data_IF_490399495419
#
_entry.id   IF_490399495419
#
_cell.length_a   1.000
_cell.length_b   1.000
_cell.length_c   1.000
_cell.angle_alpha   90.00
_cell.angle_beta   90.00
_cell.angle_gamma   90.00
#
_symmetry.space_group_name_H-M   'P 1'
#
loop_
_entity.id
_entity.type
_entity.pdbx_description
1 polymer ?
#
# COMPACT_ATOMS: atom_id res chain seq x y z
N UNK A 1 -20.33 -2.28 9.21
CA UNK A 1 -19.58 -1.68 8.65
C UNK A 1 -18.36 -0.75 9.72
N UNK A 2 -18.34 0.21 10.53
CA UNK A 2 -17.87 0.92 11.21
C UNK A 2 -17.97 0.65 12.59
N UNK A 3 -19.09 -0.13 13.37
CA UNK A 3 -18.74 -0.72 14.42
C UNK A 3 -18.06 -2.03 14.28
N UNK A 4 -17.74 -2.72 13.41
CA UNK A 4 -17.09 -3.86 12.82
C UNK A 4 -15.79 -3.96 13.53
N UNK A 5 -15.28 -2.42 12.50
CA UNK A 5 -14.10 -2.06 12.34
C UNK A 5 -13.36 -1.72 13.33
N UNK A 6 -14.30 -1.06 14.40
CA UNK A 6 -13.87 -0.49 15.89
C UNK A 6 -13.72 -1.71 16.75
N UNK A 7 -14.52 -3.03 16.62
CA UNK A 7 -14.56 -4.04 17.12
C UNK A 7 -13.68 -4.78 17.16
N UNK A 8 -13.29 -4.92 15.71
CA UNK A 8 -12.14 -5.29 15.67
C UNK A 8 -10.67 -4.35 15.91
N UNK A 9 -10.23 -3.45 15.96
CA UNK A 9 -9.61 -2.43 16.35
C UNK A 9 -9.55 -2.57 18.21
N UNK A 10 -10.63 -2.69 18.74
CA UNK A 10 -10.32 -3.26 20.39
C UNK A 10 -9.48 -4.63 20.73
N UNK A 11 -9.96 -5.67 19.42
CA UNK A 11 -9.45 -7.05 19.77
C UNK A 11 -8.00 -7.10 19.24
N UNK A 12 -6.97 -5.40 19.15
CA UNK A 12 -6.09 -5.18 18.49
C UNK A 12 -5.45 -5.41 17.01
N UNK A 13 -6.92 -5.67 16.19
CA UNK A 13 -6.22 -5.21 14.82
C UNK A 13 -6.24 -3.97 14.70
N UNK A 14 -5.19 -3.43 13.49
CA UNK A 14 -5.20 -2.75 12.95
C UNK A 14 -5.35 -2.27 11.37
N UNK A 15 -6.37 -1.09 10.99
CA UNK A 15 -6.12 -0.70 9.90
C UNK A 15 -5.87 0.65 9.53
N UNK A 16 -4.87 0.21 8.77
CA UNK A 16 -4.35 1.95 8.62
C UNK A 16 -4.63 1.47 6.92
N UNK A 17 -4.52 3.43 6.41
CA UNK A 17 -5.01 4.02 4.74
C UNK A 17 -4.06 5.24 5.04
N UNK A 18 -3.27 4.99 4.01
CA UNK A 18 -2.52 6.06 3.41
C UNK A 18 -3.24 7.52 2.54
N UNK A 19 -2.91 8.29 2.67
CA UNK A 19 -2.93 9.62 1.79
C UNK A 19 -1.53 10.47 1.37
N UNK A 20 -1.89 11.43 0.38
CA UNK A 20 -0.44 12.31 0.50
C UNK A 20 -1.26 13.52 0.72
N UNK A 21 -1.07 14.26 1.95
CA UNK A 21 -1.28 15.64 1.50
C UNK A 21 -0.11 16.41 0.75
N UNK A 22 -0.67 16.95 -0.17
CA UNK A 22 0.00 17.65 -1.10
C UNK A 22 0.69 18.61 -0.91
N UNK A 23 -0.26 19.40 0.30
CA UNK A 23 0.60 20.95 0.86
C UNK A 23 1.75 20.47 1.32
N UNK A 24 1.30 19.53 2.27
CA UNK A 24 2.44 19.29 3.30
C UNK A 24 3.73 18.33 2.51
N UNK A 25 3.41 17.87 1.05
CA UNK A 25 4.14 17.18 0.35
C UNK A 25 4.80 15.97 1.31
N UNK A 26 3.91 15.28 1.71
CA UNK A 26 4.31 13.76 2.62
C UNK A 26 3.25 13.21 2.60
N UNK A 27 3.13 11.64 2.87
CA UNK A 27 2.65 10.58 3.23
C UNK A 27 1.54 11.25 4.67
N UNK A 28 0.26 10.61 4.93
CA UNK A 28 -0.27 10.59 5.60
C UNK A 28 -0.72 9.01 5.80
N UNK A 29 -0.70 8.65 7.00
CA UNK A 29 -0.98 7.33 7.66
C UNK A 29 -2.37 7.08 8.37
N UNK A 30 -3.54 6.83 8.00
CA UNK A 30 -4.68 7.44 9.18
C UNK A 30 -4.88 5.98 9.81
N UNK A 31 -5.29 5.99 10.96
CA UNK A 31 -5.18 4.86 11.98
C UNK A 31 -7.06 4.22 11.77
N UNK A 32 -7.76 4.10 11.06
CA UNK A 32 -9.14 3.73 10.59
C UNK A 32 -9.81 3.22 11.69
N UNK A 33 -8.93 2.42 12.38
CA UNK A 33 -9.84 1.43 13.58
C UNK A 33 -9.55 2.47 14.80
N UNK A 34 -8.83 3.54 14.68
CA UNK A 34 -8.94 4.25 16.06
C UNK A 34 -10.28 5.35 15.60
N UNK A 35 -10.48 6.09 14.72
CA UNK A 35 -11.48 6.54 14.13
C UNK A 35 -12.87 5.94 14.33
N UNK A 36 -12.79 4.76 14.33
CA UNK A 36 -13.82 4.52 13.86
C UNK A 36 -14.53 4.20 15.31
N UNK A 37 -13.23 4.23 16.53
CA UNK A 37 -13.49 3.34 17.90
C UNK A 37 -13.86 5.15 18.41
N UNK A 38 -13.47 6.04 17.78
CA UNK A 38 -13.46 7.80 18.80
C UNK A 38 -14.81 7.72 19.17
N UNK A 39 -16.04 7.26 18.95
CA UNK A 39 -17.27 7.42 18.90
C UNK A 39 -17.30 9.13 18.99
N UNK A 40 -16.64 10.12 17.95
CA UNK A 40 -17.11 11.03 17.29
C UNK A 40 -18.21 11.39 16.53
N UNK A 41 -19.27 12.68 16.46
CA UNK A 41 -20.24 12.51 15.50
C UNK A 41 -19.72 12.21 14.25
N UNK A 42 -18.29 12.69 13.62
CA UNK A 42 -18.14 13.31 12.00
C UNK A 42 -17.25 11.91 11.82
N UNK A 43 -16.99 11.22 12.75
CA UNK A 43 -16.13 9.48 12.54
C UNK A 43 -16.48 8.99 11.15
N UNK A 44 -17.61 9.12 10.49
CA UNK A 44 -18.06 7.95 9.87
C UNK A 44 -17.53 9.17 8.30
N UNK A 45 -18.01 10.52 8.36
CA UNK A 45 -17.50 11.76 7.64
C UNK A 45 -16.21 11.48 7.22
N UNK A 46 -15.50 11.46 8.23
CA UNK A 46 -13.67 11.29 8.24
C UNK A 46 -13.77 10.17 7.73
N UNK A 47 -14.17 8.98 8.15
CA UNK A 47 -13.62 7.58 7.48
C UNK A 47 -14.49 7.46 6.09
N UNK A 48 -15.12 7.77 5.38
CA UNK A 48 -15.14 7.94 4.05
C UNK A 48 -14.35 8.92 3.27
N UNK A 49 -14.25 9.85 3.47
CA UNK A 49 -13.11 10.99 2.95
C UNK A 49 -11.54 10.64 3.10
N UNK A 50 -11.45 9.88 4.17
CA UNK A 50 -10.29 8.99 4.06
C UNK A 50 -10.03 7.90 2.93
N UNK A 51 -10.86 6.96 3.06
CA UNK A 51 -11.19 5.66 1.69
C UNK A 51 -11.21 6.39 0.51
N UNK A 52 -11.94 8.01 0.16
CA UNK A 52 -12.08 8.27 -1.11
C UNK A 52 -10.59 8.81 -1.47
N UNK A 53 -10.29 9.75 -0.65
CA UNK A 53 -8.93 10.50 -0.58
C UNK A 53 -7.78 9.27 -1.35
N UNK A 54 -7.65 8.30 -0.53
CA UNK A 54 -6.58 7.26 -0.11
C UNK A 54 -6.78 6.78 -2.40
N UNK A 55 -8.04 6.40 -2.67
CA UNK A 55 -7.89 6.48 -3.68
C UNK A 55 -8.43 7.47 -5.24
N UNK A 56 -8.20 8.66 -4.96
CA UNK A 56 -7.68 9.74 -6.01
C UNK A 56 -7.02 10.04 -6.26
N UNK A 57 -6.48 9.24 -7.56
CA UNK A 57 -5.53 9.11 -8.26
C UNK A 57 -5.55 10.37 -9.21
N UNK A 58 -4.55 11.62 -9.18
CA UNK A 58 -4.83 12.92 -9.76
C UNK A 58 -4.70 13.11 -11.51
N UNK A 59 -5.21 13.29 -11.72
CA UNK A 59 -5.47 13.56 -13.31
C UNK A 59 -6.78 13.03 -12.93
N UNK A 60 -7.04 11.69 -12.76
CA UNK A 60 -8.76 10.76 -12.64
C UNK A 60 -9.28 11.10 -11.80
N UNK A 61 -9.56 11.45 -10.62
CA UNK A 61 -10.35 12.03 -9.55
C UNK A 61 -9.73 13.64 -9.08
N UNK A 62 -10.96 14.12 -8.66
CA UNK A 62 -10.78 15.25 -7.59
C UNK A 62 -10.21 15.03 -6.48
N UNK A 63 -9.23 16.23 -5.67
CA UNK A 63 -9.03 15.88 -4.51
C UNK A 63 -9.81 15.76 -3.40
N UNK A 64 -9.36 15.46 -1.97
CA UNK A 64 -10.50 15.59 -1.08
C UNK A 64 -10.04 16.15 -0.17
N UNK A 65 -10.96 17.51 0.44
CA UNK A 65 -10.01 18.50 1.77
C UNK A 65 -9.95 17.71 2.75
N UNK A 66 -9.25 17.36 3.57
CA UNK A 66 -9.39 17.30 5.30
C UNK A 66 -9.85 18.29 5.58
N UNK A 67 -10.69 18.59 6.47
CA UNK A 67 -9.89 19.49 8.41
C UNK A 67 -9.01 18.71 9.09
N UNK A 68 -8.14 19.95 9.62
CA UNK A 68 -7.49 19.24 9.94
C UNK A 68 -6.66 20.89 11.37
N UNK A 69 -6.53 20.75 12.60
CA UNK A 69 -6.86 21.58 13.19
C UNK A 69 -5.39 21.39 13.90
N UNK A 70 -3.88 22.30 13.74
CA UNK A 70 -2.83 22.43 14.36
C UNK A 70 -2.37 24.03 14.57
N UNK A 71 -1.72 23.85 15.78
CA UNK A 71 -1.50 25.18 16.85
C UNK A 71 -2.61 25.84 16.75
N UNK A 72 -3.73 25.46 17.01
CA UNK A 72 -4.74 26.12 17.00
C UNK A 72 -5.56 26.95 15.97
N UNK A 73 -4.95 26.81 14.77
CA UNK A 73 -5.83 26.83 13.90
C UNK A 73 -6.14 25.86 12.63
N UNK A 74 -7.16 26.25 12.04
CA UNK A 74 -8.00 25.22 11.13
C UNK A 74 -7.33 25.09 10.18
N UNK A 75 -7.63 24.53 9.15
CA UNK A 75 -6.85 24.00 8.04
C UNK A 75 -7.25 23.08 6.97
N UNK A 76 -7.70 23.31 5.97
CA UNK A 76 -8.11 22.13 4.63
C UNK A 76 -7.13 21.58 4.15
N UNK A 77 -6.77 20.41 4.00
CA UNK A 77 -5.26 19.89 3.82
C UNK A 77 -6.10 19.27 2.68
N UNK A 78 -5.46 19.05 1.10
CA UNK A 78 -5.63 18.79 0.51
C UNK A 78 -5.12 17.30 0.14
N UNK A 79 -6.29 16.42 0.12
CA UNK A 79 -5.44 14.80 0.27
C UNK A 79 -5.64 14.06 -1.41
N UNK A 80 -4.54 13.30 -1.27
CA UNK A 80 -4.86 12.75 -2.84
C UNK A 80 -4.56 10.87 -2.76
N UNK A 81 -4.56 10.14 -3.52
CA UNK A 81 -4.24 8.90 -3.72
C UNK A 81 -2.66 8.89 -2.64
N UNK A 82 -2.37 7.63 -1.64
CA UNK A 82 -1.50 7.23 -0.99
C UNK A 82 0.04 6.86 -1.84
N UNK A 83 -0.14 6.78 -2.98
CA UNK A 83 0.48 5.62 -4.15
C UNK A 83 1.24 7.21 -4.78
N UNK A 84 1.07 8.25 -4.17
CA UNK A 84 1.57 9.77 -5.10
C UNK A 84 3.14 9.68 -4.54
N UNK A 85 2.92 9.26 -2.83
CA UNK A 85 3.97 9.16 -1.79
C UNK A 85 4.84 7.75 -1.34
N UNK A 86 3.40 6.48 -1.36
CA UNK A 86 3.95 5.57 -1.04
C UNK A 86 3.03 4.52 -1.66
N UNK A 87 3.37 3.51 -2.89
CA UNK A 87 2.52 2.53 -3.67
C UNK A 87 2.44 1.11 -2.37
N UNK A 88 2.85 1.03 -1.95
CA UNK A 88 3.55 -0.10 -1.14
C UNK A 88 3.65 0.56 0.56
N UNK A 89 3.14 0.02 2.25
CA UNK A 89 3.86 0.36 3.31
C UNK A 89 3.69 -0.73 3.73
N UNK A 90 4.46 -0.62 4.94
CA UNK A 90 4.05 -1.88 5.66
C UNK A 90 3.82 -1.18 7.17
N UNK A 91 4.25 -0.30 7.69
CA UNK A 91 3.87 0.46 8.93
C UNK A 91 4.66 1.88 8.74
N UNK A 92 3.85 3.16 9.24
CA UNK A 92 4.38 4.50 9.15
C UNK A 92 5.94 4.64 10.08
N UNK A 93 6.59 5.47 9.66
CA UNK A 93 7.99 5.72 10.65
C UNK A 93 7.76 5.91 12.17
N UNK A 94 6.10 6.46 12.34
CA UNK A 94 6.01 6.76 13.82
C UNK A 94 5.14 5.29 14.19
N UNK A 95 4.84 4.86 13.87
CA UNK A 95 4.42 3.20 14.64
C UNK A 95 5.44 2.36 14.33
N UNK A 96 6.20 2.77 16.01
CA UNK A 96 7.23 1.43 16.51
C UNK A 96 6.51 0.37 16.08
N UNK A 97 7.65 -0.93 15.32
CA UNK A 97 6.78 -2.30 15.64
C UNK A 97 6.22 -2.41 16.72
N UNK A 98 5.34 -3.20 16.98
CA UNK A 98 4.99 -3.89 17.94
C UNK A 98 6.43 -4.46 18.33
N UNK A 99 6.10 -4.23 19.63
CA UNK A 99 7.41 -4.72 20.07
C UNK A 99 7.54 -6.49 20.36
N UNK A 100 8.05 -6.97 19.10
CA UNK A 100 7.42 -8.06 19.06
C UNK A 100 8.84 -8.87 20.46
N UNK A 101 8.31 -8.74 21.50
CA UNK A 101 8.84 -9.05 22.73
C UNK A 101 9.90 -9.90 22.44
N UNK A 102 10.71 -10.19 22.24
CA UNK A 102 11.38 -11.31 22.05
C UNK A 102 12.49 -11.62 23.55
N UNK A 103 12.26 -10.87 24.56
CA UNK A 103 12.72 -11.23 25.71
C UNK A 103 11.81 -11.29 26.59
N UNK A 104 10.83 -11.55 26.55
CA UNK A 104 9.75 -12.00 27.59
C UNK A 104 9.85 -13.36 27.77
N UNK A 105 11.01 -13.88 29.15
CA UNK A 105 10.71 -15.01 28.76
C UNK A 105 9.21 -15.76 29.59
N UNK A 106 8.33 -15.11 29.36
CA UNK A 106 6.39 -15.33 29.69
C UNK A 106 6.27 -16.97 29.39
N UNK A 107 7.13 -17.74 28.69
CA UNK A 107 6.92 -18.80 28.65
C UNK A 107 5.86 -19.07 27.81
N UNK A 108 5.32 -18.07 27.05
CA UNK A 108 4.91 -18.19 25.12
C UNK A 108 5.59 -18.66 24.17
N UNK A 109 5.36 -19.01 23.62
CA UNK A 109 5.96 -19.83 22.38
C UNK A 109 6.28 -18.70 21.23
N UNK A 110 7.55 -18.19 21.36
CA UNK A 110 7.54 -17.01 19.73
C UNK A 110 6.88 -16.78 19.07
N UNK A 111 5.73 -16.00 19.16
CA UNK A 111 5.49 -15.84 18.09
C UNK A 111 6.06 -15.13 16.46
N UNK A 112 5.80 -16.34 15.46
CA UNK A 112 6.39 -15.82 14.36
C UNK A 112 5.93 -14.94 13.28
N UNK A 113 6.42 -14.03 13.08
CA UNK A 113 5.56 -12.52 12.74
C UNK A 113 6.32 -12.58 10.58
N UNK A 114 4.88 -12.17 10.15
CA UNK A 114 4.85 -12.30 8.62
C UNK A 114 4.23 -11.50 8.06
N UNK A 115 5.23 -10.52 7.38
CA UNK A 115 4.73 -9.45 6.27
C UNK A 115 4.44 -10.31 4.98
N UNK A 116 3.09 -10.33 4.54
CA UNK A 116 2.17 -10.25 2.76
C UNK A 116 1.99 -9.15 2.32
N UNK A 117 2.83 -8.66 1.30
CA UNK A 117 2.11 -7.82 0.35
C UNK A 117 2.12 -8.47 -0.99
N UNK A 118 0.37 -7.67 -1.03
CA UNK A 118 -0.13 -8.07 -2.17
C UNK A 118 -0.33 -6.79 -3.08
N UNK A 119 0.62 -7.17 -3.84
CA UNK A 119 1.07 -5.95 -4.92
C UNK A 119 -0.53 -5.97 -6.39
N UNK A 120 -1.68 -5.36 -6.58
CA UNK A 120 -2.65 -5.29 -7.97
C UNK A 120 -2.13 -4.72 -9.06
N UNK A 121 -0.53 -4.92 -9.16
CA UNK A 121 0.29 -4.69 -10.94
C UNK A 121 1.31 -5.57 -10.96
N UNK A 122 1.57 -5.25 -11.89
CA UNK A 122 2.78 -6.27 -12.72
C UNK A 122 4.04 -5.75 -12.50
N UNK A 123 5.46 -6.18 -12.22
CA UNK A 123 6.47 -6.05 -12.20
C UNK A 123 7.39 -5.80 -13.45
N UNK A 124 7.02 -6.31 -14.41
CA UNK A 124 7.39 -5.87 -15.39
C UNK A 124 7.50 -4.66 -16.09
N UNK A 125 8.66 -3.74 -16.89
CA UNK A 125 8.24 -3.11 -17.65
C UNK A 125 7.72 -3.11 -18.89
N UNK A 126 6.22 -2.40 -19.19
CA UNK A 126 5.32 -2.54 -19.95
C UNK A 126 6.40 -1.47 -21.19
N UNK A 127 6.52 -2.11 -22.30
CA UNK A 127 7.04 -1.20 -23.18
C UNK A 127 6.11 -0.52 -24.29
N UNK A 128 6.01 0.35 -24.48
CA UNK A 128 5.03 1.13 -25.31
C UNK A 128 5.81 2.16 -26.13
N UNK A 129 5.82 2.14 -27.26
CA UNK A 129 5.84 3.71 -27.96
C UNK A 129 4.88 4.95 -28.18
N UNK A 130 5.80 5.82 -27.65
CA UNK A 130 5.26 7.03 -27.18
C UNK A 130 5.56 8.22 -28.03
N UNK A 131 4.33 8.76 -28.05
CA UNK A 131 3.90 9.97 -29.94
C UNK A 131 5.13 10.89 -29.00
N UNK A 132 5.30 12.07 -29.85
CA UNK A 132 6.72 12.84 -29.26
C UNK A 132 5.32 14.19 -29.05
N UNK A 133 4.79 13.93 -28.12
CA UNK A 133 3.25 15.42 -27.89
C UNK A 133 3.83 15.21 -25.68
N UNK A 134 3.91 16.64 -25.40
CA UNK A 134 3.98 17.05 -24.30
C UNK A 134 3.24 15.64 -23.35
N UNK A 135 2.21 15.96 -23.40
CA UNK A 135 0.63 15.07 -23.14
C UNK A 135 1.18 13.88 -22.36
N UNK A 136 1.53 13.18 -23.70
CA UNK A 136 2.17 11.88 -23.67
C UNK A 136 3.54 11.62 -22.92
N UNK A 137 3.76 12.69 -23.16
CA UNK A 137 6.00 12.52 -22.30
C UNK A 137 5.11 12.41 -20.78
N UNK A 138 4.59 13.39 -20.73
CA UNK A 138 4.03 13.93 -19.06
C UNK A 138 3.58 12.21 -18.53
N UNK A 139 2.14 11.92 -19.16
CA UNK A 139 1.40 11.01 -18.80
C UNK A 139 2.82 9.92 -18.75
N UNK A 140 3.25 9.38 -19.36
CA UNK A 140 4.31 8.35 -19.34
C UNK A 140 5.99 8.43 -18.12
N UNK A 141 6.27 9.51 -17.77
CA UNK A 141 6.80 10.23 -17.31
C UNK A 141 6.31 9.81 -15.70
N UNK A 142 4.81 10.18 -15.45
CA UNK A 142 4.61 10.07 -14.12
C UNK A 142 4.14 8.52 -13.88
N UNK A 143 4.49 7.84 -14.55
CA UNK A 143 4.16 6.06 -14.88
C UNK A 143 4.95 5.51 -14.09
N UNK A 144 5.85 6.33 -15.34
CA UNK A 144 7.32 5.75 -14.94
C UNK A 144 7.93 6.35 -13.64
N UNK A 145 7.75 7.44 -12.90
CA UNK A 145 7.89 7.61 -11.62
C UNK A 145 7.02 7.03 -10.65
N UNK A 146 5.90 6.94 -10.44
CA UNK A 146 5.38 5.51 -9.87
C UNK A 146 5.55 4.44 -10.04
N UNK A 147 6.08 3.93 -11.26
CA UNK A 147 6.39 2.30 -10.93
C UNK A 147 7.66 2.12 -10.50
N UNK A 148 8.58 3.27 -10.84
CA UNK A 148 10.16 3.37 -9.80
C UNK A 148 9.88 3.33 -8.51
N UNK A 149 8.88 4.09 -7.66
CA UNK A 149 8.29 4.35 -6.32
C UNK A 149 8.26 2.98 -5.85
N UNK A 150 7.44 2.57 -6.37
CA UNK A 150 6.51 1.06 -6.23
C UNK A 150 7.75 -0.23 -6.25
N UNK A 151 8.60 -0.47 -7.35
CA UNK A 151 9.94 -0.73 -6.57
C UNK A 151 10.61 -0.85 -5.08
N UNK A 152 10.90 0.49 -5.52
CA UNK A 152 11.53 1.48 -4.39
C UNK A 152 11.01 1.45 -2.76
N UNK A 153 9.98 1.15 -2.61
CA UNK A 153 8.72 0.46 -1.25
C UNK A 153 8.78 -1.00 -1.44
N UNK A 154 8.96 -1.77 -2.81
CA UNK A 154 9.06 -2.90 -1.64
C UNK A 154 10.42 -2.92 -1.60
N UNK A 155 11.45 -2.81 -1.69
CA UNK A 155 13.08 -3.10 -1.24
C UNK A 155 12.99 -2.04 0.22
N UNK A 156 12.78 -1.07 0.73
CA UNK A 156 12.15 -0.67 1.80
C UNK A 156 11.48 -1.46 2.86
N UNK A 157 10.42 -1.60 2.49
CA UNK A 157 9.13 -3.21 2.95
C UNK A 157 10.32 -4.19 3.65
N UNK A 158 11.45 -4.17 2.65
CA UNK A 158 12.46 -5.95 2.46
C UNK A 158 13.45 -5.38 3.89
N UNK A 159 13.97 -4.38 3.39
CA UNK A 159 14.98 -4.29 4.55
C UNK A 159 14.49 -4.15 5.89
N UNK A 160 13.30 -3.22 6.14
CA UNK A 160 12.65 -3.51 7.09
C UNK A 160 12.01 -4.83 7.82
N UNK A 161 11.50 -5.76 7.11
CA UNK A 161 11.19 -6.79 7.44
C UNK A 161 12.63 -7.56 7.85
N UNK A 162 13.80 -7.48 7.27
CA UNK A 162 15.04 -8.02 7.79
C UNK A 162 15.66 -7.65 8.87
N UNK A 163 14.89 -6.35 9.05
CA UNK A 163 15.66 -5.56 10.68
C UNK A 163 14.79 -5.66 11.42
N UNK A 164 13.61 -6.19 11.45
CA UNK A 164 12.14 -6.15 12.75
C UNK A 164 12.36 -7.98 12.69
N UNK A 165 12.82 -9.09 11.80
CA UNK A 165 12.85 -10.48 11.47
C UNK A 165 11.62 -10.89 11.55
N UNK A 166 10.93 -10.23 10.42
CA UNK A 166 9.75 -10.27 9.83
C UNK A 166 10.14 -11.50 8.49
N UNK A 167 9.32 -12.49 8.39
CA UNK A 167 9.18 -12.89 6.87
C UNK A 167 8.59 -11.97 5.82
N UNK A 168 9.09 -12.04 4.58
CA UNK A 168 9.11 -11.04 3.31
C UNK A 168 7.87 -11.66 2.69
N UNK A 169 6.77 -12.00 2.63
CA UNK A 169 5.97 -12.62 1.31
C UNK A 169 5.25 -11.46 0.22
N UNK A 170 5.87 -11.48 -0.78
CA UNK A 170 5.20 -10.84 -2.33
C UNK A 170 4.05 -11.61 -2.96
N UNK A 171 3.22 -11.01 -3.65
CA UNK A 171 2.21 -11.68 -4.68
C UNK A 171 2.23 -10.26 -5.46
N UNK A 172 2.14 -10.53 -6.84
CA UNK A 172 2.06 -9.51 -7.35
C UNK A 172 0.87 -10.05 -8.95
N UNK A 173 0.26 -9.38 -10.10
CA UNK A 173 0.03 -9.79 -11.30
C UNK A 173 1.12 -10.80 -12.39
N UNK A 174 1.09 -12.15 -12.52
CA UNK A 174 1.85 -12.52 -13.03
C UNK A 174 2.21 -11.49 -14.45
N UNK A 175 3.42 -12.03 -14.35
CA UNK A 175 4.28 -11.15 -16.30
C UNK A 175 3.49 -11.56 -17.54
N UNK A 176 3.07 -13.42 -17.02
CA UNK A 176 2.69 -14.08 -18.15
C UNK A 176 1.09 -13.73 -18.57
N UNK A 177 0.86 -12.88 -18.03
CA UNK A 177 -0.57 -12.37 -18.19
C UNK A 177 -0.78 -11.01 -19.05
N UNK A 178 -1.21 -11.71 -20.38
CA UNK A 178 -1.48 -10.51 -21.34
C UNK A 178 -2.83 -9.44 -20.67
N UNK A 179 -2.42 -8.22 -20.16
CA UNK A 179 -3.30 -7.55 -20.20
C UNK A 179 -3.39 -6.00 -21.17
N UNK A 180 -4.03 -6.43 -22.02
CA UNK A 180 -4.23 -4.86 -23.30
C UNK A 180 -5.12 -3.78 -22.21
N UNK A 181 -4.62 -3.13 -21.80
CA UNK A 181 -5.25 -2.11 -21.06
C UNK A 181 -5.40 -1.13 -22.31
N UNK A 182 -6.59 -1.04 -23.19
CA UNK A 182 -7.53 0.03 -23.69
C UNK A 182 -7.91 0.59 -23.05
N UNK A 183 -8.90 0.18 -21.64
CA UNK A 183 -9.64 0.84 -21.50
C UNK A 183 -9.03 0.44 -19.62
N UNK A 184 -8.99 1.48 -18.68
CA UNK A 184 -8.83 1.37 -17.16
C UNK A 184 -9.79 0.57 -16.16
N UNK A 185 -10.76 0.37 -16.90
CA UNK A 185 -12.32 -0.06 -16.13
C UNK A 185 -12.97 -1.26 -16.93
N UNK A 186 -12.34 -2.03 -18.03
CA UNK A 186 -12.72 -2.89 -18.78
C UNK A 186 -12.97 -3.89 -18.25
N UNK A 187 -14.72 -3.92 -18.01
CA UNK A 187 -15.41 -5.76 -17.16
C UNK A 187 -14.65 -6.86 -17.91
N UNK A 188 -14.01 -6.85 -19.13
CA UNK A 188 -13.63 -8.16 -19.38
C UNK A 188 -12.07 -8.28 -18.53
N UNK A 189 -11.14 -7.05 -18.65
CA UNK A 189 -9.93 -6.92 -18.00
C UNK A 189 -9.86 -7.41 -16.55
N UNK A 190 -11.22 -6.55 -16.23
CA UNK A 190 -11.74 -6.90 -14.48
C UNK A 190 -11.59 -8.41 -14.28
N UNK A 191 -12.61 -8.95 -15.08
CA UNK A 191 -12.97 -10.66 -14.59
C UNK A 191 -11.85 -11.06 -14.85
N UNK A 192 -10.98 -11.42 -16.05
CA UNK A 192 -9.94 -11.79 -16.11
C UNK A 192 -8.85 -11.63 -14.89
N UNK A 193 -8.47 -10.69 -14.37
CA UNK A 193 -7.41 -10.36 -13.63
C UNK A 193 -8.02 -11.10 -12.21
N UNK A 194 -9.54 -11.20 -11.93
CA UNK A 194 -10.10 -11.74 -10.77
C UNK A 194 -9.87 -13.00 -10.72
N UNK A 195 -10.35 -13.35 -11.83
CA UNK A 195 -9.83 -15.51 -12.27
C UNK A 195 -8.68 -15.72 -11.68
N UNK A 196 -8.16 -14.75 -12.82
CA UNK A 196 -6.27 -15.50 -12.51
C UNK A 196 -5.41 -15.27 -11.22
N UNK A 197 -6.57 -14.08 -10.67
CA UNK A 197 -6.33 -14.27 -8.84
C UNK A 197 -6.33 -15.12 -8.30
N UNK A 198 -7.75 -15.40 -8.37
CA UNK A 198 -8.74 -16.82 -7.50
C UNK A 198 -8.01 -18.05 -8.28
N UNK A 199 -7.95 -18.27 -9.32
CA UNK A 199 -7.06 -19.70 -9.31
C UNK A 199 -5.75 -19.69 -8.79
N UNK A 200 -5.07 -18.87 -8.95
CA UNK A 200 -3.78 -18.81 -8.01
C UNK A 200 -3.99 -18.88 -6.92
N UNK A 201 -4.70 -18.29 -6.09
CA UNK A 201 -4.82 -18.33 -4.96
C UNK A 201 -5.46 -19.50 -4.53
N UNK A 202 -6.44 -20.25 -5.57
CA UNK A 202 -7.07 -21.53 -4.88
C UNK A 202 -5.93 -22.59 -5.23
N UNK A 203 -5.03 -22.82 -5.85
CA UNK A 203 -4.08 -23.60 -5.96
C UNK A 203 -2.87 -23.77 -5.12
N UNK A 204 -2.97 -22.52 -4.16
CA UNK A 204 -1.40 -22.31 -3.29
C UNK A 204 -0.75 -21.25 -4.00
N UNK A 205 -0.34 -20.48 -3.61
CA UNK A 205 0.31 -19.14 -4.12
C UNK A 205 1.65 -19.29 -3.53
N UNK A 206 2.42 -19.24 -4.41
CA UNK A 206 3.68 -19.07 -4.56
C UNK A 206 4.60 -17.56 -4.01
N UNK A 207 4.61 -17.35 -2.42
CA UNK A 207 5.01 -16.48 -2.29
C UNK A 207 6.54 -16.03 -2.74
N UNK A 208 6.90 -14.50 -3.01
CA UNK A 208 8.48 -14.62 -3.60
C UNK A 208 9.15 -13.79 -1.98
N UNK A 209 9.80 -14.42 -1.52
CA UNK A 209 10.54 -14.08 -0.04
C UNK A 209 11.49 -12.93 -0.80
N UNK A 210 11.97 -12.69 -1.71
CA UNK A 210 12.46 -11.79 -2.02
C UNK A 210 12.51 -10.46 -2.78
N UNK A 211 12.65 -9.06 -2.51
CA UNK A 211 12.57 -8.15 -3.82
C UNK A 211 12.25 -8.45 -5.47
N UNK A 212 11.74 -8.01 -6.08
CA UNK A 212 12.27 -7.95 -8.07
C UNK A 212 13.82 -7.64 -7.98
N UNK A 213 14.33 -8.34 -8.57
CA UNK A 213 15.83 -7.83 -9.41
C UNK A 213 16.81 -7.76 -8.07
N UNK A 214 16.65 -8.35 -6.76
CA UNK A 214 16.86 -8.73 -5.72
C UNK A 214 17.60 -10.14 -5.42
N UNK A 215 19.32 -10.13 -5.97
CA UNK A 215 19.89 -11.56 -6.04
C UNK A 215 20.65 -11.46 -4.80
N UNK A 216 20.16 -12.36 -3.75
CA UNK A 216 21.17 -12.25 -2.34
C UNK A 216 22.71 -12.92 -3.12
N UNK A 217 23.79 -12.02 -2.59
CA UNK A 217 25.06 -12.51 -2.24
C UNK A 217 25.32 -14.25 -2.18
N UNK A 218 25.59 -15.13 -2.55
CA UNK A 218 25.94 -16.31 -1.92
C UNK A 218 26.66 -16.01 -0.70
N UNK A 219 26.60 -16.85 0.48
CA UNK A 219 27.42 -16.72 1.49
C UNK A 219 28.86 -17.62 1.11
N UNK A 220 30.21 -16.63 0.95
CA UNK A 220 30.87 -17.48 0.73
C UNK A 220 31.16 -18.67 1.31
N UNK A 221 30.86 -19.70 1.54
CA UNK A 221 31.24 -20.88 2.22
C UNK A 221 32.54 -20.92 2.67
N UNK A 222 33.12 -20.32 3.99
CA UNK A 222 34.67 -20.68 4.55
C UNK A 222 35.01 -22.15 4.81
#
# INVERSE_FOLDING_TARGET
MLKDVATEHLKGRRLLISTTALDAQRPVVWNMGAIAASGHPNALGLFRDIMIASAAVPVAFPPIYIKVEAAGQRFDEMHVDGGVSNQVFLYGPMIKPLKFNKNTDDGLPKREAHAYIIRNTQLRPDWQNIRPSLRSIDSRSISSLIRAQGIGDLFRIYVTTQRDKLDFNLTFIPDSLDVNREDEFDNRVMNLLFEAGYKLAKQGYHWRNVPPDYYPMKKKED
#
